data_IF_074285344828
#
_entry.id   IF_074285344828
#
_cell.length_a   1.000
_cell.length_b   1.000
_cell.length_c   1.000
_cell.angle_alpha   90.00
_cell.angle_beta   90.00
_cell.angle_gamma   90.00
#
_symmetry.space_group_name_H-M   'P 1'
#
loop_
_entity.id
_entity.type
_entity.pdbx_description
1 polymer ?
#
# COMPACT_ATOMS: atom_id res chain seq x y z
N UNK A 1 13.70 0.09 -26.93
CA UNK A 1 12.17 -0.84 -25.91
C UNK A 1 11.99 0.30 -24.66
N UNK A 2 11.31 1.08 -24.33
CA UNK A 2 11.34 1.44 -22.64
C UNK A 2 10.11 0.86 -22.29
N UNK A 3 10.22 -0.38 -21.55
CA UNK A 3 9.46 -1.00 -20.81
C UNK A 3 8.54 -0.22 -19.63
N UNK A 4 7.40 -0.58 -20.12
CA UNK A 4 6.53 0.17 -19.58
C UNK A 4 6.36 -0.62 -18.39
N UNK A 5 7.05 0.19 -17.08
CA UNK A 5 7.08 -0.38 -16.23
C UNK A 5 5.57 -0.54 -15.36
N UNK A 6 4.30 -1.16 -15.59
CA UNK A 6 3.45 -1.55 -15.30
C UNK A 6 3.58 -1.54 -13.55
N UNK A 7 3.76 -0.40 -12.73
CA UNK A 7 3.37 -0.53 -11.38
C UNK A 7 2.38 -1.47 -11.05
N UNK A 8 2.23 -2.74 -10.84
CA UNK A 8 1.94 -3.89 -10.65
C UNK A 8 1.80 -3.58 -8.75
N UNK A 9 0.97 -2.93 -8.45
CA UNK A 9 0.19 -2.92 -7.08
C UNK A 9 -0.43 -4.68 -6.71
N UNK A 10 -0.34 -5.56 -6.31
CA UNK A 10 -0.76 -6.63 -6.03
C UNK A 10 -1.38 -6.46 -4.95
N UNK A 11 -2.49 -7.07 -4.33
CA UNK A 11 -3.30 -7.52 -4.47
C UNK A 11 -4.41 -7.66 -4.18
N UNK A 12 -5.98 -6.69 -4.48
CA UNK A 12 -7.32 -7.92 -3.45
C UNK A 12 -8.08 -7.55 -4.95
N UNK A 13 -8.30 -9.46 -5.61
CA UNK A 13 -9.08 -9.83 -6.17
C UNK A 13 -10.50 -9.00 -6.17
N UNK A 14 -10.53 -8.32 -7.02
CA UNK A 14 -12.49 -8.07 -7.04
C UNK A 14 -12.25 -8.05 -8.58
N UNK A 15 -13.41 -9.13 -9.37
CA UNK A 15 -13.33 -9.30 -10.67
C UNK A 15 -13.33 -7.46 -11.63
N UNK A 16 -12.05 -7.97 -12.58
CA UNK A 16 -11.78 -6.58 -13.43
C UNK A 16 -12.59 -6.58 -14.23
N UNK A 17 -14.28 -5.86 -14.07
CA UNK A 17 -14.56 -5.50 -15.50
C UNK A 17 -13.78 -4.20 -16.03
N UNK A 18 -13.40 -4.70 -17.44
CA UNK A 18 -13.01 -3.76 -18.15
C UNK A 18 -14.39 -2.55 -18.56
N UNK A 19 -14.29 -1.61 -16.98
CA UNK A 19 -15.27 -0.28 -17.78
C UNK A 19 -14.78 0.62 -18.31
N UNK A 20 -15.46 0.95 -19.80
CA UNK A 20 -15.10 1.88 -20.54
C UNK A 20 -14.35 3.52 -19.60
N UNK A 21 -13.27 4.14 -20.19
CA UNK A 21 -12.82 5.10 -19.70
C UNK A 21 -13.82 6.55 -20.09
N UNK A 22 -14.72 6.25 -20.36
CA UNK A 22 -15.81 7.37 -20.81
C UNK A 22 -16.38 8.04 -19.36
N UNK A 23 -16.27 9.19 -19.10
CA UNK A 23 -16.85 10.62 -18.42
C UNK A 23 -15.78 10.49 -16.90
N UNK A 24 -14.98 10.49 -17.25
CA UNK A 24 -13.86 11.54 -16.28
C UNK A 24 -13.77 12.75 -16.65
N UNK A 25 -14.24 13.33 -16.62
CA UNK A 25 -13.90 15.22 -16.60
C UNK A 25 -12.60 15.36 -16.31
N UNK A 26 -12.08 16.57 -17.23
CA UNK A 26 -10.77 17.19 -17.03
C UNK A 26 -10.97 17.79 -15.42
N UNK A 27 -9.12 17.47 -14.63
CA UNK A 27 -9.31 17.87 -13.32
C UNK A 27 -9.31 19.12 -13.48
N UNK A 28 -10.59 19.90 -12.44
CA UNK A 28 -10.22 21.25 -12.08
C UNK A 28 -9.18 22.03 -12.29
N UNK A 29 -8.57 23.04 -12.18
CA UNK A 29 -6.89 23.68 -12.10
C UNK A 29 -6.64 23.60 -10.47
N UNK A 30 -7.48 23.83 -9.75
CA UNK A 30 -7.35 23.94 -8.12
C UNK A 30 -6.67 22.19 -8.20
N UNK A 31 -7.22 21.21 -8.08
CA UNK A 31 -6.36 19.84 -8.12
C UNK A 31 -5.49 19.28 -9.18
N UNK A 32 -5.50 19.83 -10.15
CA UNK A 32 -4.22 19.88 -10.91
C UNK A 32 -2.81 20.36 -10.54
N UNK A 33 -2.95 21.63 -9.64
CA UNK A 33 -2.52 22.68 -8.85
C UNK A 33 -1.62 21.60 -7.89
N UNK A 34 -2.45 21.27 -6.92
CA UNK A 34 -2.08 19.99 -5.59
C UNK A 34 -1.68 19.13 -6.55
N UNK A 35 -1.54 18.40 -7.22
CA UNK A 35 -1.24 17.25 -7.61
C UNK A 35 0.16 17.89 -8.27
N UNK A 36 0.57 18.78 -8.88
CA UNK A 36 1.73 19.04 -9.06
C UNK A 36 2.79 19.86 -7.97
N UNK A 37 1.97 20.09 -6.78
CA UNK A 37 2.60 20.20 -5.53
C UNK A 37 3.17 19.42 -5.05
N UNK A 38 2.20 17.70 -4.93
CA UNK A 38 2.35 17.22 -4.20
C UNK A 38 3.63 16.20 -5.14
N UNK A 39 3.41 15.97 -6.35
CA UNK A 39 4.24 15.45 -7.41
C UNK A 39 6.08 15.60 -7.11
N UNK A 40 5.74 17.27 -7.03
CA UNK A 40 7.28 17.79 -7.05
C UNK A 40 7.95 17.66 -5.73
N UNK A 41 7.03 17.06 -4.42
CA UNK A 41 7.81 16.91 -3.33
C UNK A 41 8.16 15.85 -3.12
N UNK A 42 7.28 14.70 -3.69
CA UNK A 42 7.82 13.21 -4.00
C UNK A 42 9.18 13.35 -4.98
N UNK A 43 8.95 14.12 -6.03
CA UNK A 43 10.35 13.74 -7.25
C UNK A 43 11.47 14.68 -6.46
N UNK A 44 11.26 15.25 -5.37
CA UNK A 44 12.58 15.84 -4.42
C UNK A 44 12.97 15.21 -3.61
N UNK A 45 11.88 14.48 -3.10
CA UNK A 45 12.23 13.22 -2.19
C UNK A 45 13.33 12.02 -3.11
N UNK A 46 12.39 11.50 -3.89
CA UNK A 46 12.52 10.46 -5.11
C UNK A 46 14.46 10.66 -5.55
N UNK A 47 14.77 11.79 -5.84
CA UNK A 47 16.21 12.55 -6.25
C UNK A 47 16.77 12.25 -5.27
N UNK A 48 16.67 12.89 -3.65
CA UNK A 48 17.52 12.96 -2.45
C UNK A 48 18.36 13.67 -2.50
N UNK A 49 19.87 14.23 -1.75
CA UNK A 49 20.55 14.80 -1.87
C UNK A 49 21.97 14.33 -2.19
N UNK A 50 22.26 12.82 -1.54
CA UNK A 50 23.35 11.93 -1.90
C UNK A 50 23.49 12.22 -3.90
N UNK A 51 24.70 11.25 -3.91
CA UNK A 51 25.29 11.19 -4.89
C UNK A 51 24.71 9.96 -5.57
N UNK A 52 24.03 8.76 -5.04
CA UNK A 52 23.71 7.32 -5.11
C UNK A 52 22.46 7.87 -5.46
N UNK A 53 21.71 8.55 -4.38
CA UNK A 53 20.28 8.65 -5.36
C UNK A 53 19.55 9.81 -6.51
N UNK A 54 20.70 10.53 -6.44
CA UNK A 54 20.67 11.09 -7.64
C UNK A 54 21.51 11.12 -8.92
N UNK A 55 22.56 9.72 -9.03
CA UNK A 55 22.29 8.64 -9.63
C UNK A 55 21.24 7.64 -10.20
N UNK A 56 20.55 7.66 -9.30
CA UNK A 56 19.69 6.42 -9.51
C UNK A 56 18.31 7.10 -9.75
N UNK A 57 18.28 8.51 -9.91
CA UNK A 57 16.96 9.19 -10.28
C UNK A 57 17.42 9.41 -11.77
N UNK A 58 19.09 9.59 -11.89
CA UNK A 58 19.05 10.00 -13.34
C UNK A 58 18.71 8.86 -14.48
N UNK A 59 19.12 7.45 -13.60
CA UNK A 59 18.76 6.00 -14.25
C UNK A 59 17.44 5.74 -14.60
N UNK A 60 16.82 6.42 -13.66
CA UNK A 60 15.02 6.47 -13.83
C UNK A 60 14.50 7.50 -14.85
N UNK A 61 15.03 8.74 -14.75
CA UNK A 61 14.29 9.99 -15.67
C UNK A 61 14.94 10.04 -16.88
N UNK A 62 16.33 9.83 -16.55
CA UNK A 62 17.34 10.43 -17.90
C UNK A 62 17.52 11.72 -18.00
N UNK A 63 18.00 12.26 -19.27
CA UNK A 63 18.32 14.04 -19.18
C UNK A 63 17.16 14.88 -18.93
N UNK A 64 15.64 13.95 -19.02
CA UNK A 64 14.33 15.10 -18.64
C UNK A 64 14.52 15.36 -16.92
N UNK A 65 15.27 14.29 -16.17
CA UNK A 65 15.15 14.71 -14.89
C UNK A 65 13.55 15.12 -14.10
N UNK A 66 14.03 16.15 -13.06
CA UNK A 66 12.55 16.56 -12.37
C UNK A 66 11.47 16.65 -12.96
N UNK A 67 11.85 17.52 -14.49
CA UNK A 67 10.70 17.90 -15.64
C UNK A 67 9.40 16.28 -15.56
N UNK A 68 10.47 15.44 -15.93
CA UNK A 68 9.69 14.21 -16.49
C UNK A 68 9.07 13.47 -15.54
N UNK A 69 9.91 13.40 -13.89
CA UNK A 69 9.27 12.76 -12.95
C UNK A 69 7.91 13.40 -12.78
N UNK A 70 8.34 15.18 -12.48
CA UNK A 70 6.86 15.31 -11.55
C UNK A 70 5.65 15.44 -13.03
N UNK A 71 5.98 15.73 -14.22
CA UNK A 71 4.64 14.88 -15.05
C UNK A 71 4.22 13.63 -15.06
N UNK A 72 5.03 12.67 -14.77
CA UNK A 72 4.31 11.44 -14.88
C UNK A 72 3.72 11.44 -13.15
N UNK A 73 4.33 11.62 -12.48
CA UNK A 73 4.00 11.62 -10.62
C UNK A 73 2.30 12.45 -11.11
N UNK A 74 2.17 14.09 -11.34
CA UNK A 74 1.17 14.12 -11.62
C UNK A 74 0.08 13.68 -12.24
N UNK A 75 0.05 12.87 -13.05
CA UNK A 75 -0.71 12.53 -14.28
C UNK A 75 -0.57 10.85 -13.92
N UNK A 76 -0.49 10.60 -12.75
CA UNK A 76 -0.48 9.36 -12.09
C UNK A 76 -1.16 9.39 -10.79
N UNK A 77 -1.11 10.14 -9.85
CA UNK A 77 -1.91 11.01 -8.97
C UNK A 77 -3.38 11.48 -9.40
N UNK A 78 -3.19 11.91 -10.88
CA UNK A 78 -4.61 12.30 -11.31
C UNK A 78 -5.79 10.94 -11.79
N UNK A 79 -5.14 10.09 -11.95
CA UNK A 79 -5.44 8.63 -12.43
C UNK A 79 -6.01 8.43 -10.92
N UNK A 80 -5.23 7.91 -10.27
CA UNK A 80 -5.34 7.19 -9.16
C UNK A 80 -6.43 8.08 -8.12
N UNK A 81 -6.25 9.19 -8.41
CA UNK A 81 -7.71 9.66 -7.43
C UNK A 81 -8.95 10.28 -7.95
N UNK A 82 -8.93 9.83 -9.59
CA UNK A 82 -9.85 10.12 -10.17
C UNK A 82 -10.76 8.42 -9.95
N UNK A 83 -9.59 7.31 -9.82
CA UNK A 83 -10.23 6.11 -9.43
C UNK A 83 -10.66 5.88 -8.30
N UNK A 84 -9.97 6.28 -7.12
CA UNK A 84 -10.34 6.54 -5.52
C UNK A 84 -11.59 7.40 -5.26
N UNK A 85 -11.88 8.25 -5.52
CA UNK A 85 -13.01 9.25 -6.23
C UNK A 85 -14.13 7.88 -6.68
N UNK A 86 -13.75 7.57 -7.15
CA UNK A 86 -14.83 6.49 -7.95
C UNK A 86 -15.19 5.28 -6.73
N UNK A 87 -14.52 4.82 -6.58
CA UNK A 87 -14.14 3.48 -5.33
C UNK A 87 -15.34 4.19 -4.40
N UNK A 88 -14.49 5.34 -3.48
CA UNK A 88 -15.28 6.37 -2.36
C UNK A 88 -16.62 6.41 -2.62
N UNK A 89 -16.86 7.45 -3.70
CA UNK A 89 -18.38 7.22 -4.49
C UNK A 89 -19.34 5.99 -4.13
N UNK A 90 -18.51 4.81 -4.77
CA UNK A 90 -19.33 3.44 -4.95
C UNK A 90 -19.42 2.78 -3.41
N UNK A 91 -18.78 3.00 -3.04
CA UNK A 91 -18.74 2.30 -1.48
C UNK A 91 -19.66 3.60 -0.40
N UNK A 92 -19.41 4.48 -0.63
CA UNK A 92 -20.35 5.52 0.34
C UNK A 92 -21.48 5.98 -0.42
N UNK A 93 -21.88 5.45 -1.64
CA UNK A 93 -23.84 4.90 -2.22
C UNK A 93 -24.16 3.87 -1.54
N UNK A 94 -23.46 2.96 -1.32
CA UNK A 94 -23.67 1.25 -1.09
C UNK A 94 -23.87 1.47 0.70
N UNK A 95 -23.06 2.41 1.20
CA UNK A 95 -23.38 2.37 2.67
C UNK A 95 -24.94 3.22 2.92
N UNK A 96 -24.61 4.41 1.86
CA UNK A 96 -25.99 5.12 2.18
C UNK A 96 -27.59 4.23 1.70
N UNK A 97 -27.36 3.55 1.35
CA UNK A 97 -28.48 2.51 0.49
C UNK A 97 -29.04 1.49 1.50
N UNK A 98 -28.00 1.14 2.53
CA UNK A 98 -28.03 0.39 3.61
C UNK A 98 -28.87 1.04 4.85
N UNK A 99 -28.37 1.48 5.45
CA UNK A 99 -28.84 2.89 6.18
C UNK A 99 -29.08 4.26 6.03
N UNK A 100 -30.00 5.27 5.20
CA UNK A 100 -29.98 6.18 4.89
C UNK A 100 -29.97 7.29 6.28
N UNK A 101 -30.82 6.62 7.27
CA UNK A 101 -30.61 7.88 8.55
C UNK A 101 -29.27 7.66 9.39
N UNK A 102 -28.86 6.36 9.55
CA UNK A 102 -27.83 6.32 10.13
C UNK A 102 -26.50 6.90 9.36
N UNK A 103 -26.41 6.76 8.15
CA UNK A 103 -25.73 7.50 7.30
C UNK A 103 -25.43 9.12 7.17
N UNK A 104 -26.74 9.63 7.46
CA UNK A 104 -26.76 10.90 7.66
C UNK A 104 -26.48 11.51 9.19
N UNK A 105 -26.57 10.60 9.92
CA UNK A 105 -26.10 10.54 11.02
C UNK A 105 -24.89 10.51 11.75
N UNK A 106 -24.12 9.53 10.71
CA UNK A 106 -22.59 9.56 11.24
C UNK A 106 -21.66 10.47 9.80
N UNK A 107 -22.21 10.95 9.11
CA UNK A 107 -21.48 11.94 7.83
C UNK A 107 -22.06 13.19 8.14
N UNK A 108 -23.40 13.75 8.02
CA UNK A 108 -24.16 15.09 7.72
C UNK A 108 -23.39 16.08 9.07
N UNK A 109 -23.12 16.59 8.58
CA UNK A 109 -22.93 17.97 9.76
C UNK A 109 -23.26 18.96 9.64
N UNK A 110 -24.46 19.74 8.19
CA UNK A 110 -25.02 20.33 8.24
C UNK A 110 -26.83 20.17 8.65
N UNK A 111 -27.28 21.45 8.86
CA UNK A 111 -28.66 21.72 9.87
C UNK A 111 -29.60 19.94 8.51
N UNK A 112 -29.62 20.17 7.68
CA UNK A 112 -29.92 19.21 6.68
C UNK A 112 -29.53 17.75 6.66
N UNK A 113 -28.51 16.83 6.82
CA UNK A 113 -27.59 16.72 6.64
C UNK A 113 -27.34 16.35 5.11
N UNK A 114 -27.21 16.95 4.30
CA UNK A 114 -27.15 16.64 2.75
C UNK A 114 -26.08 16.55 2.31
N UNK A 115 -25.19 16.97 3.14
CA UNK A 115 -23.69 16.92 3.10
C UNK A 115 -23.01 15.11 3.26
N UNK A 116 -23.46 14.72 3.75
CA UNK A 116 -23.13 13.17 4.46
C UNK A 116 -22.34 12.70 3.33
N UNK A 117 -22.68 12.52 2.04
CA UNK A 117 -22.15 11.51 1.14
C UNK A 117 -20.92 12.92 0.67
N UNK A 118 -20.90 13.75 0.30
CA UNK A 118 -19.81 14.76 -0.01
C UNK A 118 -18.30 14.53 1.25
N UNK A 119 -19.38 14.23 2.51
CA UNK A 119 -18.14 13.63 3.63
C UNK A 119 -17.64 12.29 3.69
N UNK A 120 -18.88 11.70 3.84
CA UNK A 120 -17.49 10.00 3.03
C UNK A 120 -17.19 10.15 2.34
N UNK A 121 -17.63 10.55 0.96
CA UNK A 121 -16.10 10.69 -0.01
C UNK A 121 -14.85 11.28 0.08
N UNK A 122 -15.12 12.26 0.93
CA UNK A 122 -13.75 12.88 1.76
C UNK A 122 -12.97 12.23 2.52
N UNK A 123 -13.51 11.85 3.54
CA UNK A 123 -13.16 10.82 4.24
C UNK A 123 -12.34 9.61 3.94
N UNK A 124 -12.84 9.15 2.74
CA UNK A 124 -12.29 7.92 2.31
C UNK A 124 -11.18 8.55 1.24
N UNK A 125 -11.48 9.82 0.77
CA UNK A 125 -10.00 9.71 -0.14
C UNK A 125 -8.78 10.53 0.84
N UNK A 126 -8.94 10.98 1.92
CA UNK A 126 -8.20 10.97 3.29
C UNK A 126 -7.24 10.38 3.09
N UNK A 127 -8.21 8.60 3.86
CA UNK A 127 -7.72 7.38 4.22
C UNK A 127 -6.81 7.19 2.78
N UNK A 128 -7.11 6.70 1.66
CA UNK A 128 -6.78 6.25 0.55
C UNK A 128 -5.61 7.08 -0.03
N UNK A 129 -5.69 8.29 0.28
CA UNK A 129 -4.46 9.32 -0.06
C UNK A 129 -3.36 8.84 0.65
N UNK A 130 -3.25 9.12 2.05
CA UNK A 130 -2.35 8.79 3.21
C UNK A 130 -1.75 7.39 3.03
N UNK A 131 -2.61 6.27 2.54
CA UNK A 131 -2.08 5.32 2.37
C UNK A 131 -1.18 5.03 1.09
N UNK A 132 -1.34 5.53 0.21
CA UNK A 132 -0.63 5.99 -0.99
C UNK A 132 0.61 6.52 -0.70
N UNK A 133 0.60 7.84 -0.40
CA UNK A 133 1.75 8.75 0.41
C UNK A 133 2.62 8.10 1.04
N UNK A 134 2.10 6.74 1.95
CA UNK A 134 2.72 5.82 2.59
C UNK A 134 4.00 5.12 2.16
N UNK A 135 2.98 4.23 0.94
CA UNK A 135 3.79 3.34 0.00
C UNK A 135 4.63 4.31 -1.02
N UNK A 136 4.47 5.28 -1.10
CA UNK A 136 5.44 6.00 -2.10
C UNK A 136 6.47 6.47 -1.52
N UNK A 137 6.35 6.77 -0.17
CA UNK A 137 7.83 6.99 0.83
C UNK A 137 8.36 5.34 1.01
N UNK A 138 7.53 4.24 1.19
CA UNK A 138 8.47 3.40 1.41
C UNK A 138 9.17 2.53 -0.14
N UNK A 139 8.54 2.71 -0.78
CA UNK A 139 9.30 2.79 -2.25
C UNK A 139 10.50 3.68 -2.28
N UNK A 140 10.19 5.05 -2.10
CA UNK A 140 11.80 5.74 -2.42
C UNK A 140 12.45 5.28 -1.41
N UNK A 141 12.19 4.96 -0.29
CA UNK A 141 12.93 4.81 1.13
C UNK A 141 14.43 3.02 0.25
N UNK A 142 13.02 2.50 -0.28
CA UNK A 142 13.96 0.99 -0.71
C UNK A 142 14.77 1.54 -2.08
N UNK A 143 14.23 2.58 -2.88
CA UNK A 143 15.36 2.88 -4.25
C UNK A 143 16.83 3.69 -3.29
N UNK A 144 16.89 4.41 -2.18
CA UNK A 144 17.51 4.86 -1.78
C UNK A 144 18.45 3.57 -1.33
N UNK A 145 18.10 2.97 -0.19
CA UNK A 145 18.29 1.61 -0.11
C UNK A 145 19.37 0.77 -1.00
N UNK A 146 18.58 0.74 -1.65
CA UNK A 146 19.01 -0.22 -2.86
C UNK A 146 20.17 0.50 -4.17
N UNK A 147 20.20 2.09 -4.29
CA UNK A 147 21.08 3.08 -4.75
C UNK A 147 22.19 2.96 -3.28
N UNK A 148 22.26 3.11 -2.42
CA UNK A 148 23.51 2.81 -1.63
C UNK A 148 24.36 2.03 -2.02
N UNK A 149 23.57 0.52 -1.89
CA UNK A 149 24.49 -0.78 -1.74
C UNK A 149 24.98 -0.66 -3.24
N UNK A 150 23.82 -0.40 -3.97
CA UNK A 150 24.95 -0.64 -5.27
C UNK A 150 25.84 0.12 -6.04
N UNK A 151 25.93 1.42 -5.20
CA UNK A 151 27.39 2.04 -5.33
C UNK A 151 28.19 1.95 -4.26
N UNK A 152 27.87 1.03 -3.03
CA UNK A 152 28.91 0.63 -2.43
C UNK A 152 29.80 -0.52 -3.15
N UNK A 153 29.07 -1.39 -4.03
CA UNK A 153 29.03 -2.71 -4.66
C UNK A 153 30.11 -2.27 -5.73
N UNK A 154 29.44 -1.55 -6.86
CA UNK A 154 30.63 -0.50 -8.00
C UNK A 154 32.03 0.05 -7.42
N UNK A 155 31.53 0.50 -5.92
CA UNK A 155 33.06 1.15 -5.84
C UNK A 155 34.14 0.09 -5.45
N UNK A 156 33.87 -0.99 -5.30
CA UNK A 156 34.55 -2.43 -5.37
C UNK A 156 35.48 -2.99 -6.24
N UNK A 157 34.47 -2.80 -7.61
CA UNK A 157 34.82 -3.67 -8.74
C UNK A 157 34.31 -2.89 -9.56
N UNK A 158 34.51 -1.68 -10.07
CA UNK A 158 33.51 -1.27 -11.67
C UNK A 158 33.67 -2.06 -12.74
N UNK A 159 34.40 -2.97 -12.74
CA UNK A 159 34.34 -4.17 -14.01
C UNK A 159 33.27 -5.24 -14.02
N UNK A 160 34.00 -5.75 -12.73
CA UNK A 160 32.90 -7.09 -12.28
C UNK A 160 31.51 -6.40 -11.93
N UNK A 161 31.35 -5.16 -11.78
CA UNK A 161 29.89 -4.94 -11.47
C UNK A 161 29.49 -4.35 -13.36
N UNK A 162 30.35 -3.24 -14.00
CA UNK A 162 29.41 -3.62 -15.20
C UNK A 162 29.38 -4.81 -16.29
N UNK A 163 30.21 -5.88 -15.64
CA UNK A 163 29.54 -7.42 -16.45
C UNK A 163 28.33 -8.34 -15.58
N UNK A 164 28.25 -8.27 -14.41
CA UNK A 164 27.08 -8.55 -13.51
C UNK A 164 25.80 -7.38 -13.72
N UNK A 165 26.10 -6.02 -13.78
CA UNK A 165 24.72 -5.82 -14.47
C UNK A 165 24.41 -5.02 -15.54
N UNK A 166 25.47 -4.91 -16.60
CA UNK A 166 25.07 -4.26 -17.83
C UNK A 166 25.02 -4.75 -18.80
N UNK A 167 23.77 -4.38 -19.35
CA UNK A 167 22.91 -5.79 -20.48
C UNK A 167 22.99 -4.72 -21.92
N UNK A 168 23.98 -3.64 -22.03
CA UNK A 168 24.06 -2.77 -23.15
C UNK A 168 24.85 -2.67 -23.55
N UNK A 169 25.38 -2.37 -25.05
CA UNK A 169 26.51 -2.76 -25.43
C UNK A 169 27.60 -1.93 -25.00
N UNK A 170 27.29 -0.56 -24.06
CA UNK A 170 28.25 -0.30 -23.43
C UNK A 170 28.87 -0.38 -21.92
N UNK A 171 27.45 -1.10 -21.39
CA UNK A 171 27.24 -1.55 -19.99
C UNK A 171 26.83 -0.03 -19.13
N UNK A 172 26.29 1.07 -19.55
CA UNK A 172 25.72 1.54 -18.64
C UNK A 172 24.94 2.01 -17.76
N UNK A 173 24.28 0.65 -18.22
CA UNK A 173 22.86 0.66 -17.66
C UNK A 173 23.30 -0.26 -16.48
N UNK A 174 24.39 -0.77 -16.08
CA UNK A 174 24.10 -1.35 -15.06
C UNK A 174 24.05 -0.94 -13.71
N UNK A 175 24.27 0.36 -13.70
CA UNK A 175 23.55 1.05 -11.62
C UNK A 175 22.08 0.77 -11.78
N UNK A 176 21.54 1.35 -13.06
CA UNK A 176 20.37 1.46 -12.52
C UNK A 176 19.80 -0.42 -12.63
N UNK A 177 20.29 -0.85 -13.07
CA UNK A 177 19.57 -2.55 -13.75
C UNK A 177 19.99 -2.95 -11.58
N UNK A 178 21.18 -2.97 -11.32
CA UNK A 178 21.32 -3.14 -10.25
C UNK A 178 20.65 -2.70 -8.39
N UNK A 179 19.50 -1.23 -8.89
CA UNK A 179 19.11 -0.84 -8.19
C UNK A 179 17.70 -1.14 -8.35
N UNK A 180 16.97 -1.23 -9.92
CA UNK A 180 15.98 -1.70 -10.51
C UNK A 180 15.66 -3.38 -9.51
N UNK A 181 16.66 -3.73 -9.89
CA UNK A 181 16.80 -5.62 -9.10
C UNK A 181 16.45 -5.57 -7.46
N UNK A 182 17.35 -5.00 -6.73
CA UNK A 182 17.28 -4.83 -5.18
C UNK A 182 16.00 -4.24 -4.91
N UNK A 183 15.70 -2.81 -5.82
CA UNK A 183 14.65 -1.85 -4.86
C UNK A 183 13.32 -3.42 -5.24
N UNK A 184 12.81 -4.10 -5.79
CA UNK A 184 12.12 -4.94 -6.07
C UNK A 184 12.39 -6.21 -4.94
N UNK A 185 13.58 -6.39 -5.20
CA UNK A 185 13.83 -7.76 -3.91
C UNK A 185 13.39 -7.71 -2.62
N UNK A 186 13.47 -5.99 -2.07
CA UNK A 186 13.07 -5.94 -0.86
C UNK A 186 11.75 -5.41 -0.80
N UNK A 187 11.21 -5.46 -1.79
CA UNK A 187 9.37 -5.40 -1.58
C UNK A 187 9.20 -6.56 -1.63
N UNK A 188 9.76 -7.66 -1.99
CA UNK A 188 9.04 -9.29 -1.93
C UNK A 188 9.35 -9.77 -0.88
N UNK A 189 10.51 -9.63 -0.09
CA UNK A 189 10.81 -9.93 1.20
C UNK A 189 10.07 -9.59 2.34
N UNK A 190 9.20 -8.58 2.02
CA UNK A 190 8.29 -8.01 3.02
C UNK A 190 6.87 -8.63 2.96
N UNK A 191 6.86 -9.43 2.75
CA UNK A 191 5.92 -10.31 1.84
C UNK A 191 5.67 -11.00 3.76
N UNK A 192 4.59 -10.44 4.57
CA UNK A 192 4.17 -11.43 5.75
C UNK A 192 3.92 -12.65 5.21
N UNK A 193 4.77 -13.94 6.02
CA UNK A 193 4.36 -15.28 5.87
C UNK A 193 2.92 -15.39 6.38
N UNK A 194 2.08 -16.10 5.28
CA UNK A 194 0.72 -16.99 5.40
C UNK A 194 1.17 -17.81 6.62
N UNK A 195 0.68 -17.54 7.72
CA UNK A 195 0.39 -18.19 8.96
C UNK A 195 -0.20 -19.89 8.34
N UNK A 196 0.41 -20.58 8.17
CA UNK A 196 0.35 -21.97 7.88
C UNK A 196 -0.52 -22.41 9.13
N UNK A 197 -2.03 -22.22 9.60
CA UNK A 197 -3.21 -22.78 10.36
C UNK A 197 -3.15 -24.29 9.79
N UNK A 198 -1.80 -25.76 9.81
CA UNK A 198 -2.49 -26.59 9.61
C UNK A 198 -3.23 -27.54 10.79
N UNK A 199 -4.84 -27.36 10.49
CA UNK A 199 -5.41 -27.85 10.95
C UNK A 199 -6.11 -29.26 10.14
N UNK A 200 -4.92 -29.99 9.60
CA UNK A 200 -5.92 -31.19 9.18
C UNK A 200 -5.92 -32.38 9.94
N UNK A 201 -7.58 -32.81 9.66
CA UNK A 201 -7.55 -33.53 10.72
C UNK A 201 -7.48 -35.31 10.32
N UNK A 202 -6.88 -35.72 11.60
CA UNK A 202 -6.54 -37.15 11.23
C UNK A 202 -8.33 -37.57 11.42
N UNK A 203 -8.32 -39.61 10.61
CA UNK A 203 -9.56 -39.83 11.06
C UNK A 203 -8.97 -40.92 12.22
N UNK A 204 -10.08 -41.70 12.66
CA UNK A 204 -10.35 -42.92 13.94
C UNK A 204 -9.05 -43.94 13.74
N UNK A 205 -8.74 -44.14 14.99
CA UNK A 205 -8.47 -45.79 15.00
C UNK A 205 -9.00 -45.81 16.29
N UNK A 206 -9.78 -46.82 17.03
CA UNK A 206 -10.18 -47.36 18.28
C UNK A 206 -8.98 -49.23 17.87
N UNK A 207 -9.01 -49.75 19.00
CA UNK A 207 -9.55 -50.03 20.46
C UNK A 207 -8.48 -49.92 21.01
N UNK A 208 -7.98 -50.33 22.80
CA UNK A 208 -8.83 -51.16 23.42
C UNK A 208 -8.56 -50.92 24.50
N UNK A 209 -9.22 -50.87 26.18
CA UNK A 209 -9.44 -51.81 27.37
C UNK A 209 -9.19 -50.86 28.29
N UNK A 210 -9.97 -51.20 29.36
CA UNK A 210 -9.20 -50.81 30.89
C UNK A 210 -10.13 -49.94 31.53
N UNK A 211 -11.43 -50.15 32.43
CA UNK A 211 -11.25 -50.44 33.61
C UNK A 211 -11.30 -49.38 34.37
N UNK A 212 -12.47 -48.85 35.15
CA UNK A 212 -12.78 -48.37 36.69
C UNK A 212 -13.56 -47.27 36.97
N UNK A 213 -14.80 -46.55 37.27
CA UNK A 213 -15.18 -46.99 38.73
C UNK A 213 -14.84 -45.32 39.38
N UNK A 214 -15.31 -44.60 39.58
CA UNK A 214 -16.80 -44.81 39.92
C UNK A 214 -16.76 -43.08 40.36
N UNK A 215 -18.58 -42.79 40.20
CA UNK A 215 -19.68 -42.11 41.32
C UNK A 215 -19.60 -40.85 42.56
N UNK A 216 -20.40 -40.04 43.00
CA UNK A 216 -20.65 -38.79 42.64
C UNK A 216 -20.56 -38.01 44.16
N UNK A 217 -20.46 -36.85 44.63
CA UNK A 217 -20.86 -36.49 46.14
C UNK A 217 -21.05 -34.74 45.69
N UNK A 218 -21.95 -33.75 45.67
CA UNK A 218 -22.22 -33.59 46.54
C UNK A 218 -22.30 -32.85 47.79
N UNK A 219 -22.11 -31.54 48.13
CA UNK A 219 -22.15 -31.02 49.10
C UNK A 219 -22.41 -28.99 49.08
N UNK A 220 -23.46 -28.67 49.83
CA UNK A 220 -24.22 -27.71 50.04
C UNK A 220 -23.34 -26.91 51.53
N UNK A 221 -23.58 -25.22 51.81
CA UNK A 221 -23.65 -24.71 52.53
C UNK A 221 -22.98 -23.07 52.27
N UNK A 222 -24.02 -21.89 52.20
CA UNK A 222 -24.81 -21.40 53.24
C UNK A 222 -23.80 -20.76 54.10
N UNK A 223 -24.27 -19.39 54.53
CA UNK A 223 -24.00 -18.55 55.72
C UNK A 223 -23.07 -16.69 54.53
N UNK A 224 -23.96 -16.00 54.32
CA UNK A 224 -24.79 -14.97 55.49
C UNK A 224 -23.76 -14.46 56.46
N UNK A 225 -23.69 -13.03 56.53
CA UNK A 225 -24.12 -12.01 57.66
C UNK A 225 -22.46 -11.04 57.42
N UNK A 226 -22.84 -9.59 57.28
CA UNK A 226 -22.42 -8.46 57.84
C UNK A 226 -21.86 -8.54 59.12
N UNK A 227 -21.50 -7.31 60.20
CA UNK A 227 -20.90 -6.16 59.63
C UNK A 227 -19.78 -5.18 60.19
N UNK A 228 -19.37 -4.04 59.55
CA UNK A 228 -19.37 -2.89 60.86
C UNK A 228 -18.42 -2.12 60.37
N UNK A 229 -18.01 -0.91 59.84
CA UNK A 229 -17.57 0.07 60.65
C UNK A 229 -16.03 0.15 60.53
N UNK A 230 -15.14 1.26 60.18
CA UNK A 230 -15.64 2.97 60.48
C UNK A 230 -14.76 3.86 59.33
#
# INVERSE_FOLDING_TARGET
MRARVFRWVGVATAVAAIVPAAAVGKPSKAELKAAVREAKRECQLERGSTDATRAAFRAKYGSLGLGHCVKVRTRDALREAAQARRQALKDCKTERAQDPAAFAEKYGTNRNRRNALGRCVSQKMRVIAAKQDRADREEIEAEHNAAAACRAERSQDPQAFAEKYGTNRNKRNAFGKCVSQRARAGQESEQPEPNGDAHGGQPNEHPNGGSGQGAPGSGAGEGSSSPGTV
#
